data_IF_590232875017
#
_entry.id   IF_590232875017
#
_cell.length_a   1.000
_cell.length_b   1.000
_cell.length_c   1.000
_cell.angle_alpha   90.00
_cell.angle_beta   90.00
_cell.angle_gamma   90.00
#
_symmetry.space_group_name_H-M   'P 1'
#
loop_
_entity.id
_entity.type
_entity.pdbx_description
1 polymer ?
#
# COMPACT_ATOMS: atom_id res chain seq x y z
N UNK A 1 40.68 -4.56 39.51
CA UNK A 1 39.74 -3.61 38.62
C UNK A 1 39.91 -4.52 37.20
N UNK A 2 39.93 -5.18 37.35
CA UNK A 2 39.53 -6.14 35.50
C UNK A 2 38.56 -6.83 34.71
N UNK A 3 37.49 -7.35 36.06
CA UNK A 3 36.23 -7.55 35.33
C UNK A 3 35.51 -6.86 34.53
N UNK A 4 35.52 -5.80 34.50
CA UNK A 4 34.75 -4.50 34.09
C UNK A 4 35.10 -4.80 32.81
N UNK A 5 36.51 -4.42 32.10
CA UNK A 5 37.13 -4.25 31.09
C UNK A 5 36.82 -5.83 29.71
N UNK A 6 36.61 -6.92 29.92
CA UNK A 6 35.65 -7.74 28.83
C UNK A 6 34.27 -7.18 28.94
N UNK A 7 33.91 -6.95 30.49
CA UNK A 7 32.43 -6.91 30.04
C UNK A 7 31.96 -5.45 28.90
N UNK A 8 33.16 -4.75 29.41
CA UNK A 8 32.64 -3.39 27.97
C UNK A 8 32.73 -4.23 26.87
N UNK A 9 34.17 -4.36 26.54
CA UNK A 9 34.54 -5.02 25.77
C UNK A 9 33.70 -6.01 24.39
N UNK A 10 32.87 -6.57 25.63
CA UNK A 10 31.88 -7.75 25.09
C UNK A 10 30.64 -6.68 24.60
N UNK A 11 30.54 -5.41 25.26
CA UNK A 11 29.07 -4.31 24.98
C UNK A 11 29.75 -3.45 23.60
N UNK A 12 30.92 -3.04 23.38
CA UNK A 12 31.38 -2.40 22.40
C UNK A 12 31.35 -3.04 21.54
N UNK A 13 31.53 -4.87 21.19
CA UNK A 13 31.38 -5.68 20.18
C UNK A 13 30.23 -5.69 19.44
N UNK A 14 29.58 -5.65 20.81
CA UNK A 14 27.78 -5.67 20.67
C UNK A 14 27.22 -5.03 20.02
N UNK A 15 27.68 -3.42 20.36
CA UNK A 15 27.36 -2.19 19.66
C UNK A 15 27.74 -1.78 18.34
N UNK A 16 28.97 -2.03 18.12
CA UNK A 16 29.62 -2.62 16.67
C UNK A 16 28.81 -3.01 15.55
N UNK A 17 28.60 -4.31 16.09
CA UNK A 17 27.25 -5.35 15.21
C UNK A 17 26.13 -4.65 15.20
N UNK A 18 25.55 -3.87 16.12
CA UNK A 18 24.32 -3.49 16.11
C UNK A 18 24.15 -2.08 15.17
N UNK A 19 25.18 -1.69 14.87
CA UNK A 19 25.29 -0.28 14.02
C UNK A 19 26.15 -0.77 13.13
N UNK A 20 26.59 -1.78 12.32
CA UNK A 20 27.11 -2.66 10.89
C UNK A 20 25.61 -3.15 10.80
N UNK A 21 24.99 -3.53 11.59
CA UNK A 21 23.16 -4.09 10.93
C UNK A 21 22.35 -3.01 10.92
N UNK A 22 22.42 -2.04 11.56
CA UNK A 22 22.23 -0.84 11.03
C UNK A 22 22.00 -0.02 9.55
N UNK A 23 23.44 0.23 9.48
CA UNK A 23 24.21 0.03 8.13
C UNK A 23 23.77 -0.61 6.99
N UNK A 24 23.57 -2.06 6.96
CA UNK A 24 23.23 -2.63 6.65
C UNK A 24 21.66 -2.82 6.04
N UNK A 25 20.83 -1.78 6.08
CA UNK A 25 19.55 -1.44 6.11
C UNK A 25 18.47 -2.52 6.84
N UNK A 26 19.12 -3.80 7.62
CA UNK A 26 18.06 -4.99 8.15
C UNK A 26 16.94 -4.01 9.45
N UNK A 27 17.29 -2.59 10.03
CA UNK A 27 16.37 -1.97 10.98
C UNK A 27 15.23 -1.40 9.71
N UNK A 28 15.91 -0.76 8.34
CA UNK A 28 14.90 -0.70 7.69
C UNK A 28 14.12 -1.51 7.21
N UNK A 29 14.67 -2.57 6.60
CA UNK A 29 13.80 -3.60 6.12
C UNK A 29 12.89 -4.15 7.15
N UNK A 30 13.07 -4.69 8.72
CA UNK A 30 11.86 -5.17 9.76
C UNK A 30 11.39 -3.71 9.99
N UNK A 31 11.59 -2.63 10.13
CA UNK A 31 9.98 -1.19 10.24
C UNK A 31 9.69 -1.31 8.85
N UNK A 32 10.29 -1.18 8.05
CA UNK A 32 9.30 -1.17 6.68
C UNK A 32 8.50 -2.54 6.46
N UNK A 33 9.03 -3.37 7.02
CA UNK A 33 7.75 -4.80 7.10
C UNK A 33 6.58 -4.36 8.71
N UNK A 34 7.38 -4.05 9.80
CA UNK A 34 6.30 -4.37 10.93
C UNK A 34 5.15 -2.80 10.63
N UNK A 35 5.77 -1.56 10.36
CA UNK A 35 4.66 -0.92 10.31
C UNK A 35 3.10 -1.30 9.37
N UNK A 36 3.01 -1.47 8.60
CA UNK A 36 1.96 -2.09 7.62
C UNK A 36 1.16 -3.13 8.50
N UNK A 37 2.10 -3.68 9.68
CA UNK A 37 1.44 -4.71 10.65
C UNK A 37 0.68 -4.25 11.82
N UNK A 38 1.39 -3.06 12.08
CA UNK A 38 0.56 -2.71 13.28
C UNK A 38 -0.88 -1.89 12.88
N UNK A 39 -0.94 -1.87 11.31
CA UNK A 39 -2.50 -1.43 11.05
C UNK A 39 -3.54 -2.87 10.50
N UNK A 40 -2.72 -3.73 9.90
CA UNK A 40 -2.77 -4.99 9.95
C UNK A 40 -3.78 -5.88 11.71
N UNK A 41 -2.84 -5.66 12.23
CA UNK A 41 -3.51 -6.48 13.52
C UNK A 41 -4.77 -5.53 14.04
N UNK A 42 -5.00 -4.36 14.36
CA UNK A 42 -6.23 -4.05 14.83
C UNK A 42 -7.25 -4.11 13.63
N UNK A 43 -7.33 -4.29 12.34
CA UNK A 43 -7.82 -4.31 11.42
C UNK A 43 -8.57 -5.58 11.32
N UNK A 44 -7.78 -6.77 11.88
CA UNK A 44 -8.25 -8.27 12.05
C UNK A 44 -8.57 -8.43 13.22
N UNK A 45 -8.35 -7.74 14.16
CA UNK A 45 -8.90 -7.62 16.09
C UNK A 45 -10.07 -7.43 15.48
N UNK A 46 -10.40 -6.08 15.15
CA UNK A 46 -11.92 -6.05 14.76
C UNK A 46 -12.75 -6.51 13.96
N UNK A 47 -12.49 -7.32 13.02
CA UNK A 47 -12.99 -8.52 11.87
C UNK A 47 -13.15 -9.59 13.15
N UNK A 48 -12.00 -10.25 13.88
CA UNK A 48 -12.59 -11.54 15.34
C UNK A 48 -12.97 -11.10 16.07
N UNK A 49 -12.80 -10.07 16.09
CA UNK A 49 -14.36 -9.25 17.82
C UNK A 49 -15.42 -9.42 17.28
N UNK A 50 -16.16 -8.83 16.05
CA UNK A 50 -17.14 -9.14 15.50
C UNK A 50 -17.84 -10.76 15.27
N UNK A 51 -17.18 -11.64 14.80
CA UNK A 51 -17.10 -13.02 14.47
C UNK A 51 -17.32 -13.69 15.74
N UNK A 52 -16.22 -12.87 17.02
CA UNK A 52 -16.73 -13.72 18.21
C UNK A 52 -18.08 -13.39 18.92
N UNK A 53 -18.80 -12.27 18.23
CA UNK A 53 -19.96 -12.12 18.72
C UNK A 53 -20.00 -10.99 19.97
N UNK A 54 -18.81 -10.17 20.00
CA UNK A 54 -18.09 -9.20 21.19
C UNK A 54 -18.68 -7.75 20.79
N UNK A 55 -18.16 -7.48 19.86
CA UNK A 55 -18.52 -6.13 19.00
C UNK A 55 -19.68 -5.86 18.01
N UNK A 56 -20.39 -4.89 17.30
CA UNK A 56 -21.37 -4.62 16.91
C UNK A 56 -20.78 -4.31 15.04
N UNK A 57 -21.50 -5.00 14.30
CA UNK A 57 -21.32 -5.18 12.64
C UNK A 57 -20.89 -3.52 12.57
N UNK A 58 -20.65 -2.15 13.10
CA UNK A 58 -20.09 -1.01 13.38
C UNK A 58 -18.52 -0.87 12.82
N UNK A 59 -17.96 -2.02 13.77
CA UNK A 59 -16.63 -2.39 13.86
C UNK A 59 -16.14 -2.96 12.44
N UNK A 60 -16.61 -2.94 11.87
CA UNK A 60 -16.25 -3.82 10.44
C UNK A 60 -15.43 -2.75 9.45
N UNK A 61 -16.18 -1.50 9.44
CA UNK A 61 -15.93 -0.44 8.60
C UNK A 61 -14.30 -0.04 8.76
N UNK A 62 -14.06 0.26 10.11
CA UNK A 62 -12.90 0.35 10.35
C UNK A 62 -11.93 -0.38 10.52
N UNK A 63 -12.40 -2.04 10.26
CA UNK A 63 -11.73 -3.26 10.22
C UNK A 63 -11.37 -3.47 8.66
N UNK A 64 -12.35 -3.28 7.93
CA UNK A 64 -12.22 -3.34 6.79
C UNK A 64 -10.98 -1.97 5.66
N UNK A 65 -11.48 -0.80 6.27
CA UNK A 65 -10.33 0.38 6.01
C UNK A 65 -9.06 -0.16 6.30
N UNK A 66 -8.74 -0.29 7.80
CA UNK A 66 -7.27 -1.06 8.55
C UNK A 66 -6.59 -1.58 7.24
N UNK A 67 -7.65 -3.05 6.94
CA UNK A 67 -6.86 -4.30 6.45
C UNK A 67 -6.64 -4.17 5.11
N UNK A 68 -7.44 -3.08 4.79
CA UNK A 68 -7.28 -2.43 2.96
C UNK A 68 -6.04 -1.67 3.07
N UNK A 69 -5.73 -0.55 3.77
CA UNK A 69 -4.81 0.35 3.33
C UNK A 69 -3.35 -0.56 4.05
N UNK A 70 -3.56 -1.43 5.29
CA UNK A 70 -2.57 -2.31 5.16
C UNK A 70 -2.27 -3.38 3.97
N UNK A 71 -3.08 -4.15 3.38
CA UNK A 71 -2.04 -4.80 2.15
C UNK A 71 -2.02 -3.88 1.32
N UNK A 72 -2.00 -2.30 0.91
CA UNK A 72 -2.15 -1.71 0.15
C UNK A 72 -0.63 -1.13 0.73
N UNK A 73 -0.27 -0.59 1.84
CA UNK A 73 0.94 -0.75 2.28
C UNK A 73 2.29 -1.69 2.50
N UNK A 74 1.30 -3.00 2.62
CA UNK A 74 2.68 -4.38 2.08
C UNK A 74 2.90 -4.29 0.88
N UNK A 75 2.07 -4.21 -0.30
CA UNK A 75 2.56 -3.84 -1.71
C UNK A 75 3.02 -2.73 -1.97
N UNK A 76 3.10 -1.48 -1.22
CA UNK A 76 4.23 -0.53 -1.23
C UNK A 76 5.71 -0.91 -0.71
N UNK A 77 5.74 -1.71 0.17
CA UNK A 77 6.90 -2.48 0.97
C UNK A 77 7.68 -2.94 -0.39
N UNK A 78 6.86 -4.20 -0.60
CA UNK A 78 7.48 -5.39 -1.10
C UNK A 78 7.60 -4.83 -3.29
N UNK A 79 6.99 -3.74 -3.56
CA UNK A 79 7.07 -3.46 -5.46
C UNK A 79 7.61 -1.99 -5.43
N UNK A 80 7.81 -1.20 -3.70
CA UNK A 80 8.49 -0.08 -3.80
C UNK A 80 7.13 0.82 -3.61
N UNK A 81 7.48 2.23 -2.98
CA UNK A 81 6.82 3.05 -2.53
C UNK A 81 6.16 4.03 -3.54
N UNK A 82 6.68 3.93 -4.91
CA UNK A 82 6.74 4.88 -6.35
C UNK A 82 5.29 4.16 -6.54
N UNK A 83 4.94 2.91 -6.08
CA UNK A 83 4.12 2.46 -6.55
C UNK A 83 2.24 2.67 -6.01
N UNK A 84 2.58 3.71 -5.09
CA UNK A 84 1.90 4.09 -4.15
C UNK A 84 1.15 5.78 -5.14
N UNK A 85 1.67 6.08 -6.24
CA UNK A 85 1.13 6.90 -7.66
C UNK A 85 -0.22 6.01 -7.83
N UNK A 86 0.49 4.83 -8.01
CA UNK A 86 -0.95 3.61 -8.80
C UNK A 86 -2.30 3.46 -8.00
N UNK A 87 -1.72 3.39 -6.36
CA UNK A 87 -2.62 2.96 -5.92
C UNK A 87 -3.31 3.69 -4.95
N UNK A 88 -3.13 5.15 -5.00
CA UNK A 88 -3.74 6.06 -4.50
C UNK A 88 -5.60 5.83 -4.32
N UNK A 89 -6.12 5.85 -5.31
CA UNK A 89 -7.29 5.08 -5.30
C UNK A 89 -7.80 4.30 -4.44
N UNK A 90 -6.71 3.32 -4.27
CA UNK A 90 -6.73 2.38 -3.12
C UNK A 90 -7.37 2.92 -1.65
N UNK A 91 -7.18 4.21 -1.49
CA UNK A 91 -7.81 4.78 -0.29
C UNK A 91 -9.58 4.81 -0.19
N UNK A 92 -9.86 5.11 -1.08
CA UNK A 92 -11.46 5.31 -1.49
C UNK A 92 -11.97 4.35 -1.23
N UNK A 93 -10.87 2.95 -1.89
CA UNK A 93 -11.92 1.88 -2.42
C UNK A 93 -11.52 0.97 -1.22
N UNK A 94 -10.70 1.59 -0.34
CA UNK A 94 -11.01 0.86 1.40
C UNK A 94 -11.91 1.29 2.20
N UNK A 95 -12.35 2.79 1.91
CA UNK A 95 -14.00 2.72 2.74
C UNK A 95 -14.96 2.20 1.96
N UNK A 96 -14.68 2.18 1.05
CA UNK A 96 -15.63 1.15 0.23
C UNK A 96 -16.11 0.02 0.61
N UNK A 97 -15.20 -0.90 1.09
CA UNK A 97 -14.83 -1.91 1.31
C UNK A 97 -15.48 -2.40 2.78
N UNK A 98 -14.82 -1.22 3.62
CA UNK A 98 -15.24 -1.31 5.05
C UNK A 98 -17.06 -1.35 5.30
N UNK A 99 -17.56 0.04 4.03
CA UNK A 99 -18.89 0.05 4.13
C UNK A 99 -19.60 -1.26 3.81
N UNK A 100 -19.13 -1.80 2.75
CA UNK A 100 -19.68 -3.08 2.07
C UNK A 100 -19.98 -4.35 3.10
N UNK A 101 -18.51 -4.17 3.89
CA UNK A 101 -18.68 -5.82 4.98
C UNK A 101 -19.97 -5.38 5.79
N UNK A 102 -19.62 -3.88 6.30
CA UNK A 102 -21.08 -3.29 7.30
C UNK A 102 -22.32 -4.23 6.82
N UNK A 103 -22.32 -3.95 5.87
CA UNK A 103 -23.67 -4.31 5.26
C UNK A 103 -23.92 -5.71 4.72
N UNK A 104 -22.85 -6.35 4.41
CA UNK A 104 -22.78 -7.68 4.25
C UNK A 104 -23.03 -8.49 5.64
N UNK A 105 -22.43 -7.89 6.62
CA UNK A 105 -22.25 -8.92 8.20
C UNK A 105 -23.21 -8.65 9.24
N UNK A 106 -24.21 -6.81 8.60
CA UNK A 106 -25.18 -6.47 9.87
C UNK A 106 -26.74 -6.79 8.54
N UNK A 107 -27.20 -7.76 9.19
CA UNK A 107 -28.62 -7.68 8.59
C UNK A 107 -30.00 -6.43 8.72
N UNK A 108 -29.52 -5.60 9.41
CA UNK A 108 -30.21 -4.80 9.60
C UNK A 108 -30.16 -3.34 8.84
N UNK A 109 -29.03 -3.95 7.81
CA UNK A 109 -27.91 -2.48 7.50
C UNK A 109 -29.12 -1.96 5.79
N UNK A 110 -29.38 -0.44 6.36
CA UNK A 110 -30.06 0.23 5.82
C UNK A 110 -29.49 0.11 3.83
N UNK A 111 -30.16 0.02 3.37
CA UNK A 111 -29.85 -0.25 1.37
C UNK A 111 -29.08 0.95 1.35
N UNK A 112 -29.06 2.67 1.72
CA UNK A 112 -27.92 3.19 1.49
C UNK A 112 -26.71 2.86 2.02
N UNK A 113 -26.74 2.28 2.71
CA UNK A 113 -24.71 1.90 3.03
C UNK A 113 -24.49 1.14 1.78
N UNK A 114 -25.18 0.29 1.10
CA UNK A 114 -24.69 -0.26 -0.23
C UNK A 114 -24.14 0.34 -1.06
N UNK A 115 -25.36 1.69 -0.87
CA UNK A 115 -25.21 2.41 -2.25
C UNK A 115 -24.17 3.20 -1.90
N UNK A 116 -23.47 3.69 -1.11
CA UNK A 116 -22.67 4.30 -0.46
C UNK A 116 -21.71 3.24 -1.13
N UNK A 117 -21.75 2.44 -0.40
CA UNK A 117 -19.96 1.25 -0.89
C UNK A 117 -19.84 1.19 -2.28
N UNK A 118 -20.85 1.30 -3.31
CA UNK A 118 -21.10 0.80 -4.43
C UNK A 118 -20.20 2.27 -5.03
N UNK A 119 -20.82 3.58 -4.77
CA UNK A 119 -20.45 4.74 -5.39
C UNK A 119 -19.30 4.62 -4.93
N UNK A 120 -19.15 4.70 -4.01
CA UNK A 120 -17.21 4.99 -3.15
C UNK A 120 -16.51 4.05 -4.46
N UNK A 121 -16.92 2.52 -4.33
CA UNK A 121 -15.83 1.41 -5.37
C UNK A 121 -15.99 1.81 -6.28
N UNK A 122 -16.94 2.48 -7.29
CA UNK A 122 -17.34 2.92 -8.84
C UNK A 122 -16.02 3.99 -9.11
N UNK A 123 -15.97 5.16 -8.40
CA UNK A 123 -15.54 6.39 -7.86
C UNK A 123 -13.65 6.07 -7.70
N UNK A 124 -13.63 4.61 -6.92
CA UNK A 124 -12.19 4.54 -6.74
C UNK A 124 -11.77 3.34 -8.14
N UNK A 125 -12.32 3.00 -8.34
CA UNK A 125 -12.43 1.91 -9.76
C UNK A 125 -12.19 2.60 -10.71
N UNK A 126 -13.09 4.21 -11.04
CA UNK A 126 -12.89 5.35 -12.31
C UNK A 126 -11.34 6.08 -11.99
N UNK A 127 -11.41 6.23 -10.48
CA UNK A 127 -10.01 6.74 -10.58
C UNK A 127 -8.63 5.84 -10.57
N UNK A 128 -9.19 4.66 -10.33
CA UNK A 128 -7.95 3.58 -10.91
C UNK A 128 -7.48 3.49 -12.52
N UNK A 129 -8.50 3.19 -13.17
CA UNK A 129 -8.76 2.91 -14.33
C UNK A 129 -7.72 4.64 -14.90
N UNK A 130 -8.42 5.54 -14.91
CA UNK A 130 -7.68 7.23 -15.13
C UNK A 130 -6.34 6.66 -14.71
N UNK A 131 -5.86 6.81 -13.44
CA UNK A 131 -4.33 6.90 -13.38
C UNK A 131 -3.84 6.08 -14.08
N UNK A 132 -4.18 4.59 -14.10
CA UNK A 132 -3.65 3.52 -15.31
C UNK A 132 -3.31 4.22 -16.45
N UNK A 133 -4.62 4.81 -17.24
CA UNK A 133 -4.31 5.34 -18.61
C UNK A 133 -3.80 6.52 -18.44
N UNK A 134 -3.70 7.35 -17.63
CA UNK A 134 -2.84 8.73 -18.11
C UNK A 134 -1.24 8.11 -17.85
N UNK A 135 -0.46 7.55 -17.08
CA UNK A 135 0.47 6.50 -16.92
C UNK A 135 1.20 5.88 -17.79
N UNK A 136 0.13 4.92 -19.00
CA UNK A 136 0.33 4.74 -19.81
C UNK A 136 0.37 5.23 -20.84
N UNK A 137 -0.11 6.02 -20.60
CA UNK A 137 -0.71 7.34 -21.94
C UNK A 137 0.47 7.81 -22.40
N UNK A 138 1.00 8.63 -21.09
CA UNK A 138 2.61 8.51 -21.50
C UNK A 138 3.66 8.14 -21.61
N UNK A 139 3.71 6.90 -21.98
CA UNK A 139 4.88 6.02 -22.30
C UNK A 139 4.35 5.95 -23.91
N UNK A 140 3.04 5.53 -23.99
CA UNK A 140 2.34 5.51 -25.70
C UNK A 140 3.10 6.66 -26.49
N UNK A 141 2.67 7.87 -25.75
CA UNK A 141 3.09 9.57 -26.20
C UNK A 141 4.45 9.49 -26.68
N UNK A 142 5.81 8.99 -25.71
CA UNK A 142 7.05 9.12 -25.74
C UNK A 142 7.01 8.04 -26.74
N UNK A 143 6.90 6.75 -26.59
CA UNK A 143 7.28 5.76 -27.64
C UNK A 143 7.21 6.33 -29.00
N UNK A 144 5.62 6.89 -29.43
CA UNK A 144 5.45 7.46 -30.60
C UNK A 144 6.26 8.12 -30.76
N UNK A 145 6.48 9.39 -30.08
CA UNK A 145 7.77 10.25 -30.58
C UNK A 145 8.68 9.87 -30.64
N UNK A 146 9.62 8.50 -30.12
CA UNK A 146 10.77 8.32 -30.14
C UNK A 146 10.78 7.40 -31.35
N UNK A 147 9.64 6.75 -31.90
CA UNK A 147 9.47 6.02 -33.41
C UNK A 147 9.38 7.73 -34.39
N UNK A 148 8.64 7.95 -34.25
CA UNK A 148 8.84 9.41 -35.23
C UNK A 148 9.69 10.04 -35.52
N UNK A 149 11.06 10.09 -34.01
CA UNK A 149 12.28 10.56 -34.63
C UNK A 149 13.44 9.66 -34.95
N UNK A 150 13.55 8.55 -34.59
CA UNK A 150 13.76 7.19 -35.53
C UNK A 150 13.67 7.42 -36.95
N UNK A 151 12.12 7.35 -37.18
CA UNK A 151 11.80 7.65 -38.56
C UNK A 151 12.17 8.71 -39.25
N UNK A 152 12.13 10.04 -38.79
CA UNK A 152 13.10 10.98 -39.52
C UNK A 152 14.67 10.84 -39.55
N UNK A 153 15.28 10.62 -39.01
CA UNK A 153 16.56 10.16 -39.29
C UNK A 153 16.71 8.82 -40.00
N UNK A 154 15.90 7.59 -40.37
CA UNK A 154 16.17 6.79 -41.37
C UNK A 154 15.17 7.29 -42.38
N UNK A 155 14.43 8.47 -42.41
CA UNK A 155 14.08 9.50 -43.63
C UNK A 155 14.77 9.79 -44.41
N UNK A 156 15.71 9.17 -45.08
CA UNK A 156 16.25 10.10 -46.23
C UNK A 156 16.09 11.13 -46.41
N UNK A 157 16.49 12.44 -46.39
CA UNK A 157 15.96 13.95 -47.35
C UNK A 157 16.33 13.61 -49.55
N UNK A 158 14.71 13.35 -49.85
CA UNK A 158 15.13 12.82 -51.44
C UNK A 158 15.38 14.50 -51.56
N UNK A 159 16.89 14.45 -51.32
CA UNK A 159 17.28 15.69 -52.23
C UNK A 159 16.92 15.64 -53.72
N UNK A 160 15.94 16.61 -54.49
CA UNK A 160 15.81 17.31 -55.71
C UNK A 160 16.34 19.02 -55.12
#
# INVERSE_FOLDING_TARGET
MARNSYSIGMLLIGLAVLLLLGKLGVFHFLVSFLWPLVLLIPGLLFHFLFFNRTLPAGVLVPGGILSTYALMFFYCNIFGWGSMSYLWPGFILGVAVGLYELHLFDRSSDRGVLIGAMVLGIIAAVFFGITLLFKLGIYVIALLLVLAGVAIIFGKPKAW
#
